data_IF_287125847315
#
_entry.id   IF_287125847315
#
_cell.length_a   1.000
_cell.length_b   1.000
_cell.length_c   1.000
_cell.angle_alpha   90.00
_cell.angle_beta   90.00
_cell.angle_gamma   90.00
#
_symmetry.space_group_name_H-M   'P 1'
#
loop_
_entity.id
_entity.type
_entity.pdbx_description
1 polymer ?
2 non-polymer ?
3 non-polymer ?
4 water ?
#
# COMPACT_ATOMS: atom_id res chain seq x y z
N UNK A 2 1.01 20.49 1.89
CA UNK A 2 1.17 19.31 2.79
C UNK A 2 -0.19 18.72 3.15
N UNK A 3 -0.63 17.74 2.36
CA UNK A 3 -1.92 17.09 2.58
C UNK A 3 -2.23 16.74 4.01
N UNK A 4 -3.40 17.18 4.46
CA UNK A 4 -3.81 16.92 5.82
C UNK A 4 -4.53 15.60 5.97
N UNK A 5 -5.28 15.20 4.95
CA UNK A 5 -6.00 13.94 5.02
C UNK A 5 -5.08 12.74 4.76
N UNK A 6 -5.58 11.55 5.02
CA UNK A 6 -4.82 10.31 4.94
C UNK A 6 -5.23 9.42 3.77
N UNK A 7 -4.56 10.02 2.54
CA UNK A 7 -4.76 9.41 1.23
C UNK A 7 -3.67 8.39 0.91
N UNK A 8 -4.11 7.17 0.58
CA UNK A 8 -3.21 6.07 0.26
C UNK A 8 -3.58 5.55 -1.13
N UNK A 9 -2.57 5.25 -1.93
CA UNK A 9 -2.79 4.78 -3.29
C UNK A 9 -1.96 3.53 -3.58
N UNK A 10 -2.36 2.78 -4.61
CA UNK A 10 -1.65 1.58 -4.99
C UNK A 10 -1.15 1.71 -6.40
N UNK A 11 0.12 1.40 -6.60
CA UNK A 11 0.74 1.49 -7.91
C UNK A 11 0.17 0.52 -8.92
N UNK A 12 -0.19 1.05 -10.08
CA UNK A 12 -0.72 0.23 -11.17
C UNK A 12 0.40 -0.23 -12.11
N UNK A 13 1.55 0.44 -12.05
CA UNK A 13 2.69 0.07 -12.86
C UNK A 13 3.96 0.23 -12.06
N UNK A 14 5.05 -0.28 -12.62
CA UNK A 14 6.36 -0.14 -12.03
C UNK A 14 6.77 1.25 -12.51
N UNK A 15 7.48 1.98 -11.68
CA UNK A 15 7.92 3.31 -12.06
C UNK A 15 9.37 3.54 -11.67
N UNK A 16 10.18 3.85 -12.68
CA UNK A 16 11.59 4.13 -12.47
C UNK A 16 11.65 5.65 -12.43
N UNK A 17 12.15 6.20 -11.33
CA UNK A 17 12.23 7.65 -11.21
C UNK A 17 13.01 8.23 -12.38
N UNK A 18 12.51 9.36 -12.88
CA UNK A 18 13.16 10.04 -13.99
C UNK A 18 14.06 11.15 -13.45
N UNK A 19 13.97 11.39 -12.14
CA UNK A 19 14.79 12.38 -11.45
C UNK A 19 15.07 11.89 -10.05
N UNK A 20 16.07 12.49 -9.41
CA UNK A 20 16.44 12.11 -8.06
C UNK A 20 15.36 12.48 -7.04
N UNK A 21 14.53 13.45 -7.39
CA UNK A 21 13.48 13.90 -6.49
C UNK A 21 12.16 13.17 -6.72
N UNK A 22 12.23 12.03 -7.39
CA UNK A 22 11.05 11.25 -7.68
C UNK A 22 11.09 9.89 -7.00
N UNK A 23 9.91 9.32 -6.80
CA UNK A 23 9.79 8.04 -6.14
C UNK A 23 9.77 6.88 -7.13
N UNK A 24 10.63 5.90 -6.92
CA UNK A 24 10.62 4.73 -7.78
C UNK A 24 9.73 3.79 -7.01
N UNK A 25 9.00 2.93 -7.71
CA UNK A 25 8.16 1.98 -7.02
C UNK A 25 7.77 0.84 -7.93
N UNK A 26 7.27 -0.23 -7.34
CA UNK A 26 6.86 -1.38 -8.12
C UNK A 26 5.35 -1.52 -8.09
N UNK A 27 4.80 -2.11 -9.15
CA UNK A 27 3.36 -2.33 -9.26
C UNK A 27 2.92 -3.04 -7.98
N UNK A 28 1.80 -2.61 -7.42
CA UNK A 28 1.29 -3.22 -6.21
C UNK A 28 1.69 -2.49 -4.93
N UNK A 29 2.74 -1.67 -4.99
CA UNK A 29 3.19 -0.93 -3.82
C UNK A 29 2.14 0.07 -3.38
N UNK A 30 2.08 0.31 -2.08
CA UNK A 30 1.14 1.25 -1.50
C UNK A 30 1.92 2.52 -1.18
N UNK A 31 1.41 3.67 -1.60
CA UNK A 31 2.08 4.93 -1.37
C UNK A 31 1.22 5.88 -0.54
N UNK A 32 1.82 6.50 0.47
CA UNK A 32 1.09 7.46 1.28
C UNK A 32 1.28 8.81 0.64
N UNK A 33 0.20 9.39 0.13
CA UNK A 33 0.28 10.69 -0.51
C UNK A 33 0.52 11.80 0.50
N UNK A 34 1.48 12.67 0.21
CA UNK A 34 1.82 13.78 1.09
C UNK A 34 1.48 15.15 0.46
N UNK A 35 1.59 15.24 -0.86
CA UNK A 35 1.28 16.47 -1.60
C UNK A 35 0.56 16.15 -2.89
N UNK A 36 -0.41 16.99 -3.21
CA UNK A 36 -1.19 16.80 -4.42
C UNK A 36 -1.24 18.12 -5.17
N UNK A 37 -0.55 18.18 -6.30
CA UNK A 37 -0.53 19.39 -7.11
C UNK A 37 -1.00 19.14 -8.54
N UNK A 38 -1.68 20.12 -9.13
CA UNK A 38 -2.15 19.97 -10.50
C UNK A 38 -0.92 19.81 -11.38
N UNK A 39 -1.05 19.05 -12.46
CA UNK A 39 0.07 18.82 -13.35
C UNK A 39 0.25 17.33 -13.53
N UNK A 40 -0.37 16.56 -12.64
CA UNK A 40 -0.30 15.11 -12.73
C UNK A 40 0.72 14.46 -11.82
N UNK A 41 1.51 15.27 -11.12
CA UNK A 41 2.52 14.72 -10.22
C UNK A 41 2.21 14.97 -8.77
N UNK A 42 2.17 13.88 -8.01
CA UNK A 42 1.91 13.96 -6.58
C UNK A 42 3.22 13.59 -5.90
N UNK A 43 3.32 13.95 -4.63
CA UNK A 43 4.50 13.60 -3.86
C UNK A 43 4.00 12.54 -2.90
N UNK A 44 4.84 11.59 -2.54
CA UNK A 44 4.38 10.55 -1.63
C UNK A 44 5.49 9.86 -0.88
N UNK A 45 5.12 8.93 -0.02
CA UNK A 45 6.11 8.21 0.76
C UNK A 45 5.92 6.72 0.59
N UNK A 46 7.02 5.99 0.69
CA UNK A 46 7.01 4.54 0.61
C UNK A 46 8.30 3.96 1.18
N UNK A 47 8.15 3.17 2.23
CA UNK A 47 9.28 2.54 2.89
C UNK A 47 10.36 3.55 3.24
N UNK A 48 9.96 4.66 3.85
CA UNK A 48 10.91 5.67 4.26
C UNK A 48 11.50 6.56 3.17
N UNK A 49 11.02 6.40 1.94
CA UNK A 49 11.50 7.21 0.83
C UNK A 49 10.38 8.18 0.43
N UNK A 50 10.73 9.40 0.06
CA UNK A 50 9.74 10.38 -0.33
C UNK A 50 10.10 11.02 -1.66
N UNK A 51 9.10 11.23 -2.51
CA UNK A 51 9.37 11.85 -3.79
C UNK A 51 8.15 11.98 -4.66
N UNK A 52 8.32 12.63 -5.81
CA UNK A 52 7.22 12.81 -6.74
C UNK A 52 7.01 11.61 -7.62
N UNK A 53 5.79 11.45 -8.11
CA UNK A 53 5.46 10.33 -8.97
C UNK A 53 4.24 10.69 -9.82
N UNK A 54 4.04 9.98 -10.94
CA UNK A 54 2.90 10.26 -11.81
C UNK A 54 1.61 9.78 -11.14
N UNK A 55 0.65 10.68 -10.95
CA UNK A 55 -0.61 10.31 -10.31
C UNK A 55 -1.44 9.34 -11.14
N UNK A 56 -1.14 9.26 -12.43
CA UNK A 56 -1.90 8.35 -13.29
C UNK A 56 -1.33 6.93 -13.23
N UNK A 57 -0.35 6.72 -12.36
CA UNK A 57 0.28 5.42 -12.17
C UNK A 57 -0.32 4.72 -10.95
N UNK A 58 -1.21 5.41 -10.24
CA UNK A 58 -1.81 4.84 -9.05
C UNK A 58 -3.33 4.89 -9.00
N UNK A 59 -3.90 4.07 -8.12
CA UNK A 59 -5.34 4.00 -7.89
C UNK A 59 -5.54 4.24 -6.41
N UNK A 60 -6.37 5.22 -6.08
CA UNK A 60 -6.64 5.54 -4.69
C UNK A 60 -7.21 4.31 -3.99
N UNK A 61 -6.73 4.04 -2.78
CA UNK A 61 -7.19 2.88 -2.01
C UNK A 61 -8.35 3.25 -1.10
N UNK B 5 -13.68 0.52 10.03
CA UNK B 5 -13.72 -0.78 9.30
C UNK B 5 -14.65 -0.70 8.10
N UNK B 6 -14.13 -1.08 6.94
CA UNK B 6 -14.90 -1.08 5.70
C UNK B 6 -14.02 -1.52 4.53
N UNK B 7 -12.71 -1.48 4.73
CA UNK B 7 -11.76 -1.89 3.70
C UNK B 7 -11.49 -3.38 3.80
N UNK B 8 -11.87 -4.12 2.76
CA UNK B 8 -11.64 -5.55 2.73
C UNK B 8 -10.77 -5.81 1.51
N UNK B 9 -9.85 -6.77 1.62
CA UNK B 9 -8.95 -7.09 0.52
C UNK B 9 -8.85 -8.58 0.26
N UNK B 10 -8.26 -8.92 -0.88
CA UNK B 10 -8.06 -10.30 -1.28
C UNK B 10 -6.56 -10.54 -1.51
N UNK B 11 -6.01 -11.55 -0.84
CA UNK B 11 -4.60 -11.89 -0.95
C UNK B 11 -4.18 -12.31 -2.36
N UNK B 12 -3.15 -11.66 -2.89
CA UNK B 12 -2.66 -11.98 -4.22
C UNK B 12 -1.65 -13.12 -4.17
N UNK B 13 -0.96 -13.26 -3.04
CA UNK B 13 0.03 -14.32 -2.87
C UNK B 13 -0.16 -15.02 -1.55
N UNK B 14 0.54 -16.14 -1.39
CA UNK B 14 0.50 -16.86 -0.13
C UNK B 14 1.48 -16.13 0.78
N UNK B 15 1.10 -15.96 2.03
CA UNK B 15 1.99 -15.29 2.96
C UNK B 15 2.21 -16.12 4.21
N UNK B 16 3.48 -16.42 4.48
CA UNK B 16 3.87 -17.18 5.65
C UNK B 16 4.37 -16.11 6.62
N UNK B 17 3.69 -15.98 7.76
CA UNK B 17 4.07 -14.97 8.75
C UNK B 17 5.56 -14.99 9.02
N UNK B 18 6.14 -13.81 9.19
CA UNK B 18 7.57 -13.69 9.45
C UNK B 18 7.81 -13.29 10.90
N UNK B 19 6.72 -13.05 11.63
CA UNK B 19 6.76 -12.68 13.05
C UNK B 19 5.52 -13.20 13.76
N UNK B 20 5.62 -13.36 15.07
CA UNK B 20 4.51 -13.87 15.87
C UNK B 20 3.22 -13.08 15.69
N UNK B 21 3.34 -11.75 15.69
CA UNK B 21 2.19 -10.86 15.57
C UNK B 21 1.79 -10.59 14.13
N UNK B 22 2.09 -11.51 13.23
CA UNK B 22 1.73 -11.33 11.84
C UNK B 22 0.70 -12.33 11.38
N UNK B 23 -0.12 -11.89 10.45
CA UNK B 23 -1.19 -12.70 9.89
C UNK B 23 -0.72 -13.48 8.67
N UNK B 24 -0.62 -14.80 8.79
CA UNK B 24 -0.21 -15.57 7.62
C UNK B 24 -1.52 -15.89 6.89
N UNK B 25 -1.45 -16.17 5.59
CA UNK B 25 -2.66 -16.48 4.82
C UNK B 25 -2.37 -17.12 3.46
N UNK B 26 -3.43 -17.44 2.72
CA UNK B 26 -3.29 -18.06 1.42
C UNK B 26 -3.81 -17.18 0.30
N UNK B 27 -3.28 -17.40 -0.89
CA UNK B 27 -3.70 -16.64 -2.06
C UNK B 27 -5.22 -16.80 -2.18
N UNK B 28 -5.93 -15.70 -2.42
CA UNK B 28 -7.37 -15.77 -2.55
C UNK B 28 -8.11 -15.44 -1.26
N UNK B 29 -7.42 -15.52 -0.14
CA UNK B 29 -8.02 -15.23 1.15
C UNK B 29 -8.48 -13.78 1.27
N UNK B 30 -9.69 -13.59 1.79
CA UNK B 30 -10.29 -12.27 1.98
C UNK B 30 -9.96 -11.75 3.38
N UNK B 31 -9.38 -10.55 3.46
CA UNK B 31 -8.98 -9.96 4.73
C UNK B 31 -9.71 -8.67 5.11
N UNK B 32 -10.18 -8.59 6.35
CA UNK B 32 -10.85 -7.38 6.83
C UNK B 32 -9.70 -6.50 7.30
N UNK B 33 -9.48 -5.37 6.64
CA UNK B 33 -8.38 -4.51 7.04
C UNK B 33 -8.73 -3.65 8.24
N UNK B 34 -7.93 -3.77 9.30
CA UNK B 34 -8.14 -3.02 10.54
C UNK B 34 -7.46 -1.65 10.57
N UNK B 35 -6.17 -1.60 10.24
CA UNK B 35 -5.42 -0.34 10.21
C UNK B 35 -4.41 -0.31 9.07
N UNK B 36 -4.28 0.86 8.45
CA UNK B 36 -3.35 1.07 7.33
C UNK B 36 -2.24 2.01 7.79
N UNK B 37 -1.14 1.44 8.27
CA UNK B 37 -0.04 2.27 8.73
C UNK B 37 1.04 2.46 7.67
N UNK B 38 1.59 3.67 7.63
CA UNK B 38 2.65 4.01 6.68
C UNK B 38 3.81 3.07 6.96
N UNK B 39 4.40 2.52 5.91
CA UNK B 39 5.51 1.62 6.13
C UNK B 39 5.33 0.24 5.54
N UNK B 40 4.32 0.08 4.69
CA UNK B 40 4.09 -1.19 4.03
C UNK B 40 3.25 -2.27 4.68
N UNK B 41 3.16 -2.26 6.01
CA UNK B 41 2.40 -3.29 6.68
C UNK B 41 1.06 -2.83 7.23
N UNK B 42 0.02 -3.57 6.89
CA UNK B 42 -1.33 -3.28 7.35
C UNK B 42 -1.68 -4.36 8.37
N UNK B 43 -2.62 -4.06 9.26
CA UNK B 43 -3.05 -5.04 10.26
C UNK B 43 -4.47 -5.45 9.84
N UNK B 44 -4.74 -6.75 9.82
CA UNK B 44 -6.05 -7.20 9.40
C UNK B 44 -6.57 -8.45 10.08
N UNK B 45 -7.73 -8.91 9.63
CA UNK B 45 -8.39 -10.07 10.21
C UNK B 45 -8.85 -11.10 9.18
N UNK B 46 -8.62 -12.37 9.49
CA UNK B 46 -9.02 -13.46 8.61
C UNK B 46 -9.40 -14.67 9.47
N UNK B 47 -10.62 -15.19 9.30
CA UNK B 47 -11.09 -16.31 10.13
C UNK B 47 -11.30 -15.78 11.54
N UNK B 48 -10.31 -15.98 12.41
CA UNK B 48 -10.43 -15.50 13.77
C UNK B 48 -9.16 -14.81 14.25
N UNK B 49 -8.12 -14.86 13.42
CA UNK B 49 -6.83 -14.25 13.74
C UNK B 49 -6.67 -12.81 13.25
N UNK B 50 -5.95 -12.02 14.03
CA UNK B 50 -5.71 -10.63 13.68
C UNK B 50 -4.21 -10.46 13.65
N UNK B 51 -3.71 -9.71 12.68
CA UNK B 51 -2.27 -9.51 12.61
C UNK B 51 -1.78 -8.67 11.45
N UNK B 52 -0.47 -8.45 11.41
CA UNK B 52 0.15 -7.65 10.37
C UNK B 52 0.52 -8.46 9.13
N UNK B 53 0.51 -7.79 7.99
CA UNK B 53 0.84 -8.42 6.71
C UNK B 53 1.29 -7.39 5.66
N UNK B 54 2.06 -7.84 4.64
CA UNK B 54 2.55 -6.97 3.57
C UNK B 54 1.37 -6.44 2.75
N UNK B 55 1.22 -5.12 2.71
CA UNK B 55 0.13 -4.51 1.97
C UNK B 55 0.21 -4.77 0.47
N UNK B 56 1.42 -4.94 -0.06
CA UNK B 56 1.54 -5.20 -1.49
C UNK B 56 1.18 -6.65 -1.80
N UNK B 57 0.77 -7.39 -0.78
CA UNK B 57 0.39 -8.79 -0.96
C UNK B 57 -1.09 -8.93 -1.22
N UNK B 58 -1.81 -7.81 -1.15
CA UNK B 58 -3.24 -7.86 -1.34
C UNK B 58 -3.74 -6.86 -2.37
N UNK B 59 -5.03 -6.93 -2.65
CA UNK B 59 -5.64 -6.04 -3.61
C UNK B 59 -7.03 -5.68 -3.09
N UNK B 60 -7.36 -4.39 -3.13
CA UNK B 60 -8.65 -3.91 -2.66
C UNK B 60 -9.80 -4.61 -3.37
N UNK B 61 -10.79 -5.03 -2.58
CA UNK B 61 -11.99 -5.71 -3.06
C UNK B 61 -11.67 -6.70 -4.18
X LIG C 1 9.72 2.21 -1.97
X LIG D 1 3.86 14.64 -16.04
X LIG E 1 6.38 -1.62 1.60
X LIG F 1 9.27 -0.56 -4.11
X LIG G 1 5.97 -2.23 -1.51
X LIG H 1 7.83 -4.28 4.57
X LIG I 1 -6.23 -17.05 8.64
X LIG J 1 -10.47 -17.55 4.27
X LIG K 1 4.46 -4.19 2.10
#
# INVERSE_FOLDING_TARGET
>A
GPLGSQLVVRAKFNFQQTNEDELSFSKGDVIHVTRVEEGGWWEGTHNGRTGWFPSNYVREI
>B
GPLGSQLVVRAKFNFQQTNEDELSFSKGDVIHVTRVEEGGWWEGTHNGRTGWFPSNYVREI
>C hetero
1 HG HG
>D hetero
1 HG HG
>E hetero
1 HG HG
>F hetero
1 CL CL
>G hetero
1 CL CL
>H hetero
1 HG HG
>I hetero
1 HG HG
>J hetero
1 HG HG
>K hetero
1 CL CL
#
